data_IF_633860848513
#
_entry.id   IF_633860848513
#
_cell.length_a   1.000
_cell.length_b   1.000
_cell.length_c   1.000
_cell.angle_alpha   90.00
_cell.angle_beta   90.00
_cell.angle_gamma   90.00
#
_symmetry.space_group_name_H-M   'P 1'
#
loop_
_entity.id
_entity.type
_entity.pdbx_description
1 polymer ?
#
# COMPACT_ATOMS: atom_id res chain seq x y z
N UNK A 1 -39.03 -25.16 -57.54
CA UNK A 1 -39.08 -26.04 -56.21
C UNK A 1 -38.46 -24.77 -55.23
N UNK A 2 -39.33 -24.43 -54.31
CA UNK A 2 -38.93 -23.95 -52.94
C UNK A 2 -38.30 -25.40 -52.01
N UNK A 3 -37.62 -25.33 -51.23
CA UNK A 3 -38.11 -25.78 -49.76
C UNK A 3 -37.98 -24.47 -48.96
N UNK A 4 -38.72 -24.07 -48.06
CA UNK A 4 -38.94 -23.46 -47.15
C UNK A 4 -37.81 -24.25 -45.76
N UNK A 5 -37.28 -23.74 -44.66
CA UNK A 5 -37.35 -23.78 -43.64
C UNK A 5 -36.74 -22.76 -42.60
N UNK A 6 -38.18 -22.52 -42.32
CA UNK A 6 -38.50 -22.11 -41.08
C UNK A 6 -37.15 -21.34 -40.35
N UNK A 7 -37.49 -19.95 -39.74
CA UNK A 7 -37.01 -19.25 -38.36
C UNK A 7 -37.40 -20.35 -37.21
N UNK A 8 -36.48 -21.10 -36.67
CA UNK A 8 -37.03 -21.54 -34.81
C UNK A 8 -36.16 -19.88 -34.61
N UNK A 9 -37.24 -19.23 -34.09
CA UNK A 9 -36.75 -18.60 -32.76
C UNK A 9 -36.31 -19.26 -31.83
N UNK A 10 -34.73 -19.80 -31.82
CA UNK A 10 -34.47 -19.93 -30.13
C UNK A 10 -34.62 -19.03 -29.61
N UNK A 11 -34.96 -19.23 -28.18
CA UNK A 11 -35.10 -17.94 -26.92
C UNK A 11 -33.33 -17.51 -27.18
N UNK A 12 -33.41 -16.27 -27.42
CA UNK A 12 -31.96 -15.79 -26.85
C UNK A 12 -31.95 -15.31 -25.55
N UNK A 13 -31.44 -16.58 -25.20
CA UNK A 13 -31.06 -15.99 -23.74
C UNK A 13 -29.66 -14.85 -24.02
N UNK A 14 -29.95 -13.76 -23.54
CA UNK A 14 -29.23 -12.84 -23.33
C UNK A 14 -27.82 -13.28 -22.91
N UNK A 15 -27.03 -14.12 -24.06
CA UNK A 15 -25.41 -14.55 -23.53
C UNK A 15 -24.71 -13.07 -23.65
N UNK A 16 -25.02 -12.07 -23.46
CA UNK A 16 -24.37 -10.74 -23.71
C UNK A 16 -23.15 -10.49 -22.00
N UNK A 17 -23.04 -11.80 -21.30
CA UNK A 17 -22.19 -11.50 -20.49
C UNK A 17 -21.22 -12.74 -20.46
N UNK A 18 -20.75 -13.21 -21.51
CA UNK A 18 -19.82 -14.73 -21.33
C UNK A 18 -18.30 -14.29 -21.84
N UNK A 19 -17.81 -12.84 -21.38
CA UNK A 19 -16.38 -12.93 -21.39
C UNK A 19 -16.14 -11.93 -20.46
N UNK A 20 -16.09 -12.31 -19.13
CA UNK A 20 -15.76 -11.73 -18.26
C UNK A 20 -15.30 -12.70 -17.38
N UNK A 21 -14.15 -12.82 -17.05
CA UNK A 21 -13.21 -13.84 -16.21
C UNK A 21 -13.60 -13.33 -14.44
N UNK A 22 -14.03 -14.10 -14.03
CA UNK A 22 -13.80 -13.70 -12.62
C UNK A 22 -13.12 -14.34 -11.50
N UNK A 23 -12.21 -13.74 -10.79
CA UNK A 23 -11.84 -14.36 -9.40
C UNK A 23 -12.08 -13.91 -8.32
N UNK A 24 -12.75 -14.71 -7.39
CA UNK A 24 -13.13 -16.00 -7.43
C UNK A 24 -13.79 -16.90 -8.78
N UNK A 25 -13.63 -17.53 -9.51
CA UNK A 25 -14.64 -17.91 -9.92
C UNK A 25 -16.05 -17.99 -9.59
N UNK A 26 -16.90 -18.00 -10.44
CA UNK A 26 -18.47 -18.25 -9.50
C UNK A 26 -18.68 -20.03 -9.27
N UNK A 27 -19.23 -20.01 -8.18
CA UNK A 27 -18.98 -21.17 -6.60
C UNK A 27 -18.00 -21.56 -6.53
N UNK A 28 -16.60 -21.05 -6.81
CA UNK A 28 -15.16 -21.35 -6.36
C UNK A 28 -15.07 -21.82 -4.72
N UNK A 29 -14.80 -22.69 -4.36
CA UNK A 29 -14.96 -22.92 -2.77
C UNK A 29 -13.35 -22.95 -2.58
N UNK A 30 -13.02 -23.12 -1.27
CA UNK A 30 -11.73 -23.06 -0.65
C UNK A 30 -11.18 -21.77 -0.53
N UNK A 31 -11.43 -20.72 -0.53
CA UNK A 31 -11.06 -19.39 -0.99
C UNK A 31 -10.80 -18.69 0.12
N UNK A 32 -9.74 -17.59 0.09
CA UNK A 32 -8.78 -17.02 1.49
C UNK A 32 -10.41 -16.22 1.94
N UNK A 33 -10.62 -15.94 3.24
CA UNK A 33 -11.32 -14.49 3.71
C UNK A 33 -10.96 -13.01 3.29
N UNK A 34 -9.60 -13.34 3.04
CA UNK A 34 -8.59 -11.85 2.19
C UNK A 34 -8.57 -11.96 1.05
N UNK A 35 -9.48 -12.64 -0.01
CA UNK A 35 -9.70 -12.27 -1.59
C UNK A 35 -10.10 -11.40 -1.62
N UNK A 36 -9.15 -11.29 -2.82
CA UNK A 36 -9.85 -9.94 -3.61
C UNK A 36 -10.32 -10.01 -4.85
N UNK A 37 -11.60 -9.09 -5.09
CA UNK A 37 -12.60 -9.62 -5.99
C UNK A 37 -12.39 -8.78 -7.35
N UNK A 38 -12.01 -9.70 -8.20
CA UNK A 38 -11.45 -9.35 -9.86
C UNK A 38 -12.71 -9.68 -10.93
N UNK A 39 -12.88 -8.44 -11.73
CA UNK A 39 -13.59 -9.02 -12.78
C UNK A 39 -12.43 -8.35 -14.17
N UNK A 40 -11.91 -9.87 -14.89
CA UNK A 40 -11.11 -9.14 -16.08
C UNK A 40 -12.46 -9.16 -17.43
N UNK A 41 -12.31 -7.99 -18.37
CA UNK A 41 -12.85 -7.51 -19.30
C UNK A 41 -12.22 -8.26 -20.39
N UNK A 42 -13.16 -8.10 -21.52
CA UNK A 42 -12.73 -7.64 -23.05
C UNK A 42 -11.73 -6.93 -23.35
N UNK A 43 -12.03 -5.61 -22.23
CA UNK A 43 -11.40 -4.44 -22.69
C UNK A 43 -11.40 -3.29 -22.01
N UNK A 44 -10.40 -2.73 -21.09
CA UNK A 44 -10.49 -1.47 -20.43
C UNK A 44 -11.61 -1.30 -19.45
N UNK A 45 -12.34 -1.79 -18.29
CA UNK A 45 -13.58 -0.96 -17.70
C UNK A 45 -13.11 0.29 -17.32
N UNK A 46 -14.29 1.02 -17.26
CA UNK A 46 -13.81 2.76 -16.82
C UNK A 46 -14.73 2.47 -15.19
N UNK A 47 -14.60 3.03 -14.48
CA UNK A 47 -15.23 3.04 -13.20
C UNK A 47 -16.53 4.12 -12.89
N UNK A 48 -17.50 3.85 -12.85
CA UNK A 48 -18.86 4.86 -12.72
C UNK A 48 -18.19 5.47 -11.23
N UNK A 49 -19.70 6.69 -11.40
CA UNK A 49 -19.79 7.34 -10.04
C UNK A 49 -20.87 6.81 -9.02
N UNK A 50 -21.39 6.10 -9.28
CA UNK A 50 -23.10 5.34 -8.91
C UNK A 50 -23.38 3.80 -8.95
N UNK A 51 -24.28 3.78 -8.23
CA UNK A 51 -24.47 1.79 -7.69
C UNK A 51 -23.18 1.74 -6.76
N UNK A 52 -24.11 0.49 -5.72
CA UNK A 52 -23.63 -0.09 -4.99
C UNK A 52 -23.07 -1.27 -5.66
N UNK A 53 -21.93 -1.96 -4.53
CA UNK A 53 -21.40 -3.47 -4.34
C UNK A 53 -21.61 -3.89 -3.12
N UNK A 54 -22.51 -5.02 -3.07
CA UNK A 54 -22.72 -5.87 -2.24
C UNK A 54 -22.41 -7.02 -1.90
N UNK A 55 -21.86 -7.38 -0.71
CA UNK A 55 -21.45 -8.49 -0.18
C UNK A 55 -22.67 -9.51 0.52
N UNK A 56 -23.20 -10.48 0.71
CA UNK A 56 -24.03 -11.17 1.70
C UNK A 56 -23.15 -12.54 1.85
N UNK A 57 -23.60 -12.49 3.21
CA UNK A 57 -23.80 -14.02 3.74
C UNK A 57 -24.95 -14.97 3.25
N UNK A 58 -24.96 -16.34 2.15
CA UNK A 58 -26.33 -16.65 1.75
C UNK A 58 -26.78 -17.81 2.34
N UNK A 59 -26.34 -17.86 3.56
CA UNK A 59 -27.02 -18.58 5.10
C UNK A 59 -27.66 -18.05 5.80
N UNK A 60 -27.20 -16.59 6.56
CA UNK A 60 -28.10 -15.64 7.31
C UNK A 60 -29.26 -14.60 6.29
N UNK A 61 -28.64 -14.59 5.06
CA UNK A 61 -29.22 -13.36 3.94
C UNK A 61 -28.54 -11.68 4.69
N UNK A 62 -27.94 -12.04 5.16
CA UNK A 62 -27.15 -10.53 6.14
C UNK A 62 -26.34 -9.95 4.84
N UNK A 63 -26.18 -8.65 4.93
CA UNK A 63 -25.18 -7.58 4.32
C UNK A 63 -24.21 -7.35 5.53
N UNK A 64 -23.08 -7.97 4.93
CA UNK A 64 -21.93 -8.14 4.90
C UNK A 64 -20.77 -7.43 4.87
N UNK A 65 -20.71 -6.89 3.69
CA UNK A 65 -20.36 -5.49 2.69
C UNK A 65 -20.81 -4.86 1.77
N UNK A 66 -20.54 -3.48 1.99
CA UNK A 66 -21.15 -1.96 1.17
C UNK A 66 -20.39 -1.29 0.81
N UNK A 67 -19.82 -1.38 -1.03
CA UNK A 67 -19.19 -0.40 -1.77
C UNK A 67 -20.25 0.38 -2.11
N UNK A 68 -19.71 2.13 -1.62
CA UNK A 68 -21.05 2.89 -2.24
C UNK A 68 -20.50 4.30 -3.54
N UNK A 69 -20.62 3.78 -4.73
CA UNK A 69 -19.47 4.41 -5.17
C UNK A 69 -19.94 6.12 -5.61
N UNK A 70 -20.93 6.34 -5.27
CA UNK A 70 -21.59 8.25 -4.94
C UNK A 70 -20.58 8.74 -3.77
N UNK A 71 -20.14 7.91 -3.30
CA UNK A 71 -19.31 8.34 -1.58
C UNK A 71 -17.46 8.42 -2.44
N UNK A 72 -17.38 9.71 -2.33
CA UNK A 72 -15.87 10.08 -3.14
C UNK A 72 -14.33 9.20 -2.06
N UNK A 73 -13.99 9.01 -2.93
CA UNK A 73 -12.83 8.17 -2.38
C UNK A 73 -11.99 9.04 -1.23
N UNK A 74 -11.49 10.05 -1.17
CA UNK A 74 -10.88 11.19 -1.14
C UNK A 74 -10.70 12.65 -1.03
N UNK A 75 -10.42 13.51 -0.18
CA UNK A 75 -10.49 15.03 -0.48
C UNK A 75 -9.47 15.09 -2.31
N UNK A 76 -8.70 14.74 -2.27
CA UNK A 76 -7.96 14.32 -3.49
C UNK A 76 -7.59 12.86 -4.41
N UNK A 77 -8.29 12.65 -5.06
CA UNK A 77 -8.36 11.49 -5.44
C UNK A 77 -7.21 10.62 -5.77
N UNK A 78 -6.64 12.02 -6.90
CA UNK A 78 -5.28 11.99 -7.37
C UNK A 78 -4.06 12.31 -6.96
N UNK A 79 -4.35 12.50 -5.28
CA UNK A 79 -3.16 12.85 -4.38
C UNK A 79 -2.19 14.42 -4.81
N UNK A 80 -3.04 14.99 -5.97
CA UNK A 80 -2.28 16.71 -6.15
C UNK A 80 -2.74 17.62 -5.05
N UNK A 81 -1.89 18.62 -5.45
CA UNK A 81 -2.43 19.85 -4.28
C UNK A 81 -1.94 19.35 -2.61
N UNK A 82 -2.13 20.44 -2.05
CA UNK A 82 -1.76 20.70 -0.57
C UNK A 82 -3.23 21.01 -0.07
N UNK A 83 -4.08 19.57 0.41
CA UNK A 83 -5.74 19.86 0.76
C UNK A 83 -5.73 19.35 2.49
N UNK A 84 -6.05 20.79 3.10
CA UNK A 84 -6.32 20.45 4.78
C UNK A 84 -7.86 19.64 4.34
N UNK A 85 -7.95 18.64 5.07
CA UNK A 85 -9.43 17.99 5.11
C UNK A 85 -10.03 18.70 6.27
N UNK A 86 -11.37 18.90 6.22
CA UNK A 86 -12.27 18.84 7.29
C UNK A 86 -12.63 17.67 8.34
N UNK A 87 -11.58 18.10 9.62
CA UNK A 87 -11.79 16.93 10.58
C UNK A 87 -13.02 15.94 11.05
N UNK A 88 -14.22 16.72 11.10
CA UNK A 88 -15.36 16.26 11.82
C UNK A 88 -16.16 15.65 10.73
N UNK A 89 -15.84 15.28 9.86
CA UNK A 89 -16.39 14.47 8.76
C UNK A 89 -15.97 13.37 8.87
N UNK A 90 -16.36 12.00 9.39
CA UNK A 90 -15.67 10.72 9.41
C UNK A 90 -16.33 10.13 8.04
N UNK A 91 -17.62 10.65 7.52
CA UNK A 91 -18.58 10.10 6.91
C UNK A 91 -18.62 10.31 5.11
N UNK A 92 -17.68 11.50 4.94
CA UNK A 92 -17.84 11.79 3.50
C UNK A 92 -16.83 10.67 2.70
N UNK A 93 -16.28 10.25 3.49
CA UNK A 93 -15.11 9.37 2.51
C UNK A 93 -15.54 8.31 2.41
N UNK A 94 -15.22 7.48 1.39
CA UNK A 94 -15.06 5.99 1.66
C UNK A 94 -13.58 5.88 2.53
N UNK A 95 -14.05 4.76 3.81
CA UNK A 95 -12.69 4.57 4.91
C UNK A 95 -12.87 3.03 4.97
N UNK A 96 -11.58 2.48 5.09
CA UNK A 96 -11.33 0.97 5.66
C UNK A 96 -10.38 1.21 6.51
N UNK A 97 -10.75 -0.48 7.77
CA UNK A 97 -10.14 -0.24 9.03
C UNK A 97 -8.67 -0.82 8.78
N UNK A 98 -7.68 -0.78 8.62
CA UNK A 98 -6.55 -1.29 8.26
C UNK A 98 -5.83 -1.44 9.37
N UNK A 99 -5.14 -2.33 10.04
CA UNK A 99 -4.38 -2.82 11.24
C UNK A 99 -5.29 -1.85 12.49
N UNK A 100 -6.40 -1.57 12.49
CA UNK A 100 -7.28 -1.28 14.01
C UNK A 100 -6.95 0.87 13.69
N UNK A 101 -6.33 1.29 12.68
CA UNK A 101 -6.84 2.63 12.14
C UNK A 101 -7.15 3.07 10.81
N UNK A 102 -7.89 3.72 10.60
CA UNK A 102 -8.97 4.38 9.53
C UNK A 102 -8.11 5.07 8.23
N UNK A 103 -8.26 4.39 7.47
CA UNK A 103 -7.81 4.83 5.68
C UNK A 103 -9.08 5.36 5.00
N UNK A 104 -8.54 6.56 4.15
CA UNK A 104 -9.08 6.43 2.72
C UNK A 104 -8.79 5.65 1.99
N UNK A 105 -9.38 4.92 0.50
CA UNK A 105 -9.04 3.82 0.59
C UNK A 105 -9.74 3.81 -0.86
N UNK A 106 -9.28 3.44 -2.50
CA UNK A 106 -9.89 2.97 -3.24
C UNK A 106 -10.59 1.89 -2.87
N UNK A 107 -11.56 1.34 -3.17
CA UNK A 107 -12.86 0.63 -3.31
C UNK A 107 -12.83 -0.65 -5.02
N UNK A 108 -12.05 0.37 -6.17
CA UNK A 108 -12.32 -0.19 -6.83
C UNK A 108 -10.58 0.30 -7.67
N UNK A 109 -9.80 -0.43 -7.89
CA UNK A 109 -8.53 -0.48 -9.12
C UNK A 109 -8.68 -0.68 -10.30
N UNK A 110 -8.33 0.06 -11.32
CA UNK A 110 -8.60 -0.97 -12.59
C UNK A 110 -6.99 -0.78 -13.26
N UNK A 111 -6.59 -1.77 -13.69
CA UNK A 111 -4.77 -2.01 -14.33
C UNK A 111 -5.99 -2.62 -15.63
N UNK A 112 -5.01 -2.25 -17.02
CA UNK A 112 -5.57 -2.81 -18.26
C UNK A 112 -7.20 -3.12 -18.03
N UNK A 113 -7.09 -4.37 -18.12
CA UNK A 113 -8.53 -4.81 -18.85
C UNK A 113 -9.08 -5.24 -17.58
N UNK A 114 -8.64 -5.08 -16.34
CA UNK A 114 -8.91 -6.45 -14.47
C UNK A 114 -9.20 -5.01 -14.11
N UNK A 115 -10.40 -4.67 -13.30
CA UNK A 115 -10.79 -4.19 -12.01
C UNK A 115 -10.76 -5.02 -11.10
N UNK A 116 -10.15 -4.81 -10.46
CA UNK A 116 -10.36 -5.46 -8.65
C UNK A 116 -10.81 -4.46 -7.73
N UNK A 117 -11.67 -5.36 -6.93
CA UNK A 117 -12.65 -4.53 -6.20
C UNK A 117 -12.05 -4.66 -5.08
N UNK A 118 -11.62 -3.75 -3.98
CA UNK A 118 -11.35 -3.78 -2.21
C UNK A 118 -12.67 -3.64 -1.57
N UNK A 119 -12.58 -5.06 -0.83
CA UNK A 119 -13.88 -4.82 0.39
C UNK A 119 -13.60 -4.56 1.07
N UNK A 120 -14.08 -3.87 1.96
CA UNK A 120 -13.19 -3.28 3.96
C UNK A 120 -12.62 -4.52 4.36
N UNK A 121 -11.50 -4.50 4.90
CA UNK A 121 -10.64 -5.46 5.75
C UNK A 121 -11.86 -6.42 6.78
N UNK A 122 -11.08 -7.85 6.69
CA UNK A 122 -11.46 -8.37 7.71
C UNK A 122 -13.24 -8.47 7.94
N UNK A 123 -13.91 -8.22 6.93
CA UNK A 123 -15.29 -8.72 6.72
C UNK A 123 -15.43 -10.05 5.75
N UNK A 124 -15.22 -10.75 5.08
CA UNK A 124 -15.46 -12.10 5.12
C UNK A 124 -14.98 -13.32 6.28
N UNK A 125 -15.39 -13.99 6.44
CA UNK A 125 -15.45 -14.74 7.53
C UNK A 125 -15.03 -16.37 7.33
N UNK A 126 -14.24 -17.46 7.48
CA UNK A 126 -14.06 -18.67 7.48
C UNK A 126 -15.45 -19.75 6.99
N UNK A 127 -15.49 -20.20 6.80
CA UNK A 127 -16.42 -21.93 6.95
C UNK A 127 -17.99 -20.93 5.96
N UNK A 128 -17.82 -20.26 5.37
CA UNK A 128 -18.89 -19.32 4.65
C UNK A 128 -19.14 -19.01 2.99
N UNK A 129 -20.65 -18.90 3.03
CA UNK A 129 -20.77 -19.06 1.62
C UNK A 129 -21.12 -17.36 1.30
N UNK A 130 -20.37 -16.59 0.19
CA UNK A 130 -20.64 -15.44 -0.15
C UNK A 130 -21.56 -15.09 -1.15
N UNK A 131 -22.57 -14.01 -1.45
CA UNK A 131 -22.78 -13.56 -3.03
C UNK A 131 -22.21 -12.47 -2.64
N UNK A 132 -22.20 -12.15 -4.24
CA UNK A 132 -22.14 -10.66 -4.67
C UNK A 132 -23.18 -10.43 -5.40
N UNK A 133 -23.42 -9.08 -5.21
CA UNK A 133 -24.50 -8.07 -6.53
C UNK A 133 -23.18 -7.09 -6.32
N UNK A 134 -23.11 -6.39 -7.86
CA UNK A 134 -22.73 -5.13 -8.69
C UNK A 134 -24.13 -4.36 -9.33
N UNK A 135 -24.23 -3.22 -8.96
CA UNK A 135 -25.30 -2.67 -9.50
C UNK A 135 -24.66 -2.02 -10.84
N UNK A 136 -26.12 -2.55 -12.01
CA UNK A 136 -25.46 -0.89 -12.88
C UNK A 136 -24.41 -0.01 -12.98
N UNK A 137 -23.88 0.33 -13.62
CA UNK A 137 -23.19 2.04 -13.63
C UNK A 137 -21.75 1.83 -12.51
N UNK A 138 -21.42 0.88 -11.95
CA UNK A 138 -20.57 0.66 -10.89
C UNK A 138 -18.81 0.53 -11.93
N UNK A 139 -19.18 0.18 -13.09
CA UNK A 139 -18.55 0.04 -14.12
C UNK A 139 -18.79 -0.06 -15.11
N UNK A 140 -18.19 0.26 -16.37
CA UNK A 140 -18.70 0.50 -17.62
C UNK A 140 -17.43 0.06 -18.76
N UNK A 141 -18.33 0.02 -20.21
CA UNK A 141 -17.39 -0.58 -20.60
C UNK A 141 -17.35 -0.15 -21.97
N UNK A 142 -16.31 0.21 -22.66
CA UNK A 142 -16.00 0.59 -24.10
C UNK A 142 -16.20 -0.27 -24.85
N UNK A 143 -17.25 -0.20 -25.93
CA UNK A 143 -17.68 -1.41 -26.94
C UNK A 143 -16.48 -1.37 -28.16
N UNK A 144 -16.12 -0.89 -28.07
CA UNK A 144 -15.47 -0.61 -29.78
C UNK A 144 -15.69 -1.30 -30.58
N UNK A 145 -15.87 -2.37 -30.93
CA UNK A 145 -16.57 -3.56 -31.66
C UNK A 145 -17.72 -3.25 -32.23
N UNK A 146 -18.26 -2.50 -31.57
CA UNK A 146 -20.06 -2.40 -31.83
C UNK A 146 -20.55 -0.88 -31.78
N UNK A 147 -19.25 0.61 -32.42
CA UNK A 147 -19.46 1.47 -33.08
C UNK A 147 -20.00 2.82 -31.81
N UNK A 148 -19.14 2.34 -30.50
CA UNK A 148 -19.40 3.61 -29.98
C UNK A 148 -20.40 4.16 -29.18
N UNK A 149 -20.66 2.96 -28.87
CA UNK A 149 -21.77 2.94 -27.50
C UNK A 149 -21.50 2.10 -26.20
N UNK A 150 -20.85 3.40 -25.45
CA UNK A 150 -20.43 2.98 -24.01
C UNK A 150 -21.86 1.69 -23.14
N UNK A 151 -21.68 0.87 -23.70
CA UNK A 151 -22.59 -0.32 -22.80
C UNK A 151 -22.44 -0.49 -21.18
N UNK A 152 -23.36 0.16 -21.21
CA UNK A 152 -23.04 -0.34 -19.46
C UNK A 152 -23.18 -1.90 -19.20
N UNK A 153 -22.35 -1.89 -18.20
CA UNK A 153 -21.90 -3.25 -17.66
C UNK A 153 -23.04 -3.93 -16.40
N UNK A 154 -23.90 -4.51 -16.86
CA UNK A 154 -25.51 -4.97 -16.36
C UNK A 154 -25.22 -5.04 -14.94
N UNK A 155 -24.33 -5.22 -14.44
CA UNK A 155 -23.75 -5.55 -13.07
C UNK A 155 -24.51 -7.04 -12.79
N UNK A 156 -24.31 -7.70 -10.99
CA UNK A 156 -24.42 -9.28 -10.85
C UNK A 156 -25.86 -8.59 -9.97
N UNK A 157 -27.08 -9.14 -10.06
CA UNK A 157 -28.26 -8.98 -9.25
C UNK A 157 -28.34 -10.32 -8.94
N UNK A 158 -29.72 -9.82 -7.44
CA UNK A 158 -29.82 -11.48 -6.77
C UNK A 158 -30.54 -12.30 -7.37
N UNK A 159 -30.64 -12.17 -8.64
CA UNK A 159 -31.56 -13.59 -9.36
C UNK A 159 -30.37 -13.83 -10.20
N UNK A 160 -29.05 -13.40 -10.51
CA UNK A 160 -28.09 -13.80 -11.10
C UNK A 160 -26.80 -13.13 -10.03
N UNK A 161 -26.32 -14.18 -8.97
CA UNK A 161 -25.40 -13.07 -8.01
C UNK A 161 -23.97 -14.10 -8.18
N UNK A 162 -23.14 -13.26 -8.23
CA UNK A 162 -21.81 -14.00 -8.31
C UNK A 162 -21.50 -14.79 -6.37
N UNK A 163 -21.16 -16.03 -6.66
CA UNK A 163 -20.76 -16.89 -5.61
C UNK A 163 -19.73 -17.45 -5.22
N UNK A 164 -19.18 -17.55 -3.96
CA UNK A 164 -17.96 -17.98 -3.70
C UNK A 164 -18.13 -18.68 -2.54
N UNK A 165 -16.85 -19.41 -1.77
CA UNK A 165 -17.26 -20.37 -0.44
C UNK A 165 -15.50 -20.05 -0.02
N UNK A 166 -15.62 -19.49 1.60
CA UNK A 166 -14.15 -19.54 1.66
C UNK A 166 -13.80 -21.29 2.39
N UNK A 167 -12.55 -20.89 2.70
CA UNK A 167 -11.56 -22.27 3.34
C UNK A 167 -12.64 -22.63 4.64
N UNK A 168 -12.71 -23.86 5.15
CA UNK A 168 -13.02 -24.20 6.42
C UNK A 168 -12.68 -23.19 7.70
N UNK A 169 -11.14 -23.20 7.53
CA UNK A 169 -10.38 -22.73 9.02
C UNK A 169 -9.30 -21.96 8.49
N UNK A 170 -8.64 -20.81 8.74
CA UNK A 170 -7.15 -20.32 8.63
C UNK A 170 -5.97 -21.49 9.46
N UNK A 171 -5.24 -20.52 9.05
CA UNK A 171 -3.98 -21.48 9.77
C UNK A 171 -4.11 -21.03 11.00
N UNK A 172 -3.60 -22.51 11.90
CA UNK A 172 -3.54 -23.21 12.90
C UNK A 172 -3.03 -21.91 13.86
N UNK A 173 -3.15 -21.72 14.91
CA UNK A 173 -2.70 -20.17 15.83
C UNK A 173 -1.68 -20.61 16.72
N UNK A 174 -0.73 -21.94 16.45
CA UNK A 174 0.34 -21.53 17.06
C UNK A 174 1.53 -21.70 16.29
N UNK A 175 0.82 -21.99 14.63
CA UNK A 175 2.00 -21.44 13.40
C UNK A 175 2.78 -20.69 13.62
N UNK A 176 4.42 -20.91 13.26
CA UNK A 176 4.95 -20.10 13.25
C UNK A 176 5.96 -19.28 12.07
N UNK A 177 5.13 -19.83 10.44
CA UNK A 177 5.25 -19.40 9.68
C UNK A 177 3.86 -19.66 8.87
N UNK A 178 3.69 -18.55 7.95
CA UNK A 178 2.47 -18.44 6.93
C UNK A 178 2.83 -18.03 5.56
N UNK A 179 2.35 -18.91 4.65
CA UNK A 179 2.40 -18.55 3.05
C UNK A 179 1.18 -16.84 2.39
N UNK A 180 1.45 -15.96 1.67
CA UNK A 180 0.92 -14.89 1.31
C UNK A 180 0.88 -15.38 -0.55
N UNK A 181 -0.10 -15.58 -1.11
CA UNK A 181 -0.09 -15.23 -2.81
C UNK A 181 -1.37 -15.00 -3.30
N UNK A 182 -0.93 -13.91 -4.45
CA UNK A 182 -2.23 -13.40 -5.11
C UNK A 182 -2.84 -14.15 -6.16
N UNK A 183 -2.86 -15.48 -6.18
CA UNK A 183 -3.60 -16.56 -6.71
C UNK A 183 -4.71 -17.50 -6.02
N UNK A 184 -4.74 -17.20 -4.35
CA UNK A 184 -5.04 -17.78 -3.25
C UNK A 184 -5.37 -18.85 -2.80
N UNK A 185 -4.16 -19.57 -3.40
CA UNK A 185 -3.51 -20.52 -3.22
C UNK A 185 -2.93 -21.01 -1.92
N UNK A 186 -1.97 -19.74 -1.47
CA UNK A 186 -1.35 -19.89 -0.23
C UNK A 186 -2.15 -19.56 1.35
N UNK A 187 -1.77 -19.44 2.40
CA UNK A 187 -2.65 -19.26 3.94
C UNK A 187 -3.38 -18.18 3.58
N UNK A 188 -3.17 -16.98 2.85
CA UNK A 188 -3.37 -15.80 2.87
C UNK A 188 -3.15 -15.37 1.35
N UNK A 189 -4.33 -14.61 1.04
CA UNK A 189 -4.09 -13.76 -0.50
C UNK A 189 -3.60 -12.47 -0.49
N UNK A 190 -3.51 -11.29 0.73
CA UNK A 190 -3.07 -10.44 1.01
C UNK A 190 -1.84 -10.33 2.39
N UNK A 191 -0.68 -9.29 2.00
CA UNK A 191 0.03 -9.65 2.79
C UNK A 191 -0.85 -8.65 4.72
N UNK A 192 -1.73 -7.59 4.18
CA UNK A 192 -2.65 -7.38 5.70
C UNK A 192 -2.97 -8.44 6.10
N UNK A 193 -4.00 -9.49 5.74
CA UNK A 193 -4.71 -10.38 5.90
C UNK A 193 -3.66 -11.20 6.82
N UNK A 194 -2.11 -11.66 6.56
CA UNK A 194 -1.34 -12.36 7.13
C UNK A 194 -0.98 -11.90 8.31
N UNK A 195 -0.75 -10.38 8.61
CA UNK A 195 -0.26 -9.70 9.15
C UNK A 195 -2.05 -9.24 10.35
N UNK A 196 -2.63 -8.98 10.29
CA UNK A 196 -3.92 -9.24 11.20
C UNK A 196 -4.03 -10.76 11.89
N UNK A 197 -3.67 -11.69 11.25
CA UNK A 197 -3.85 -13.25 11.72
C UNK A 197 -2.53 -13.19 12.58
N UNK A 198 -1.74 -12.57 12.70
CA UNK A 198 -0.04 -12.47 12.92
C UNK A 198 -0.50 -12.30 14.51
N UNK A 199 0.17 -12.98 15.80
CA UNK A 199 -0.04 -12.77 17.03
C UNK A 199 0.99 -11.26 17.60
N UNK A 200 0.75 -10.58 18.40
CA UNK A 200 1.26 -9.74 18.89
C UNK A 200 2.46 -9.46 19.41
N UNK A 201 2.88 -10.74 20.33
CA UNK A 201 4.25 -10.81 21.03
C UNK A 201 3.77 -12.00 21.54
N UNK A 202 4.30 -13.03 20.38
CA UNK A 202 4.78 -14.52 20.28
C UNK A 202 5.86 -14.43 20.83
N UNK A 203 6.47 -15.76 21.78
CA UNK A 203 7.37 -15.97 22.44
C UNK A 203 8.99 -16.74 21.02
N UNK A 204 7.99 -17.08 20.23
CA UNK A 204 8.69 -17.34 18.85
C UNK A 204 8.55 -16.94 17.33
N UNK A 205 9.71 -16.38 16.90
CA UNK A 205 9.46 -15.34 15.77
C UNK A 205 8.24 -16.04 14.83
N UNK A 206 7.57 -15.38 13.89
CA UNK A 206 6.54 -15.43 13.22
C UNK A 206 7.22 -15.18 11.84
N UNK A 207 6.72 -15.84 10.74
CA UNK A 207 7.43 -15.67 9.76
C UNK A 207 6.35 -15.96 8.59
N UNK A 208 5.82 -14.55 8.20
CA UNK A 208 5.59 -14.42 6.60
C UNK A 208 5.99 -14.60 5.47
N UNK A 209 5.55 -15.55 4.32
CA UNK A 209 6.28 -15.75 3.72
C UNK A 209 5.31 -15.58 1.94
N UNK A 210 5.94 -14.65 1.25
CA UNK A 210 5.11 -13.49 0.06
C UNK A 210 6.02 -14.47 -0.95
N UNK A 211 4.80 -14.93 -1.59
CA UNK A 211 5.25 -15.27 -3.31
C UNK A 211 5.48 -13.64 -4.50
N UNK A 212 6.07 -14.50 -5.23
CA UNK A 212 6.12 -13.37 -6.30
C UNK A 212 4.74 -12.90 -6.82
N UNK A 213 4.98 -11.81 -7.11
CA UNK A 213 3.17 -11.20 -6.93
C UNK A 213 3.48 -9.47 -6.81
N UNK A 214 1.89 -8.86 -7.71
CA UNK A 214 2.22 -7.73 -7.14
C UNK A 214 0.54 -7.38 -6.35
N UNK A 215 1.16 -6.97 -4.88
CA UNK A 215 0.29 -6.55 -4.14
C UNK A 215 0.09 -5.12 -3.99
N UNK A 216 -1.06 -4.76 -4.61
CA UNK A 216 -1.60 -3.53 -4.70
C UNK A 216 -1.84 -3.32 -2.70
N UNK A 217 -2.24 -3.26 -1.91
CA UNK A 217 -2.23 -2.82 -0.71
C UNK A 217 -1.78 -1.82 0.25
N UNK A 218 -2.77 -1.08 1.05
CA UNK A 218 -2.05 -0.01 1.87
C UNK A 218 -1.74 -1.06 3.11
N UNK A 219 -0.78 -1.14 3.74
CA UNK A 219 -0.29 -1.54 4.83
C UNK A 219 0.10 -0.94 6.16
N UNK A 220 -0.89 -1.80 7.49
CA UNK A 220 -0.68 -1.48 8.46
C UNK A 220 -0.81 -2.08 9.61
N UNK A 221 0.26 -1.81 10.35
CA UNK A 221 0.36 -2.59 11.67
C UNK A 221 0.71 -1.99 13.11
N UNK A 222 0.26 -2.80 14.47
CA UNK A 222 0.96 -1.88 15.04
C UNK A 222 1.16 -2.82 16.67
N UNK A 223 2.08 -2.39 17.56
CA UNK A 223 2.26 -2.82 18.83
C UNK A 223 2.50 -4.50 18.48
N UNK A 224 2.68 -5.02 17.60
CA UNK A 224 3.36 -6.09 17.16
C UNK A 224 5.34 -6.29 17.59
N UNK A 225 5.51 -7.56 17.74
CA UNK A 225 7.35 -8.11 18.16
C UNK A 225 7.38 -9.38 16.91
N UNK A 226 8.46 -9.78 17.40
CA UNK A 226 9.15 -10.71 16.72
C UNK A 226 8.58 -11.06 15.63
N UNK A 227 8.09 -10.46 14.28
CA UNK A 227 7.99 -11.01 13.08
C UNK A 227 9.22 -10.55 12.15
N UNK A 228 8.84 -11.76 10.86
CA UNK A 228 9.96 -11.48 9.86
C UNK A 228 8.80 -11.81 8.70
N UNK A 229 9.21 -10.69 7.53
CA UNK A 229 8.27 -10.80 6.45
C UNK A 229 9.30 -10.98 5.18
N UNK A 230 9.03 -11.94 4.61
CA UNK A 230 10.01 -12.46 3.50
C UNK A 230 9.51 -12.31 2.14
N UNK A 231 9.53 -11.42 1.40
CA UNK A 231 9.20 -11.81 -0.36
C UNK A 231 10.49 -12.70 -1.18
N UNK A 232 10.36 -13.38 -2.11
CA UNK A 232 11.02 -13.80 -3.36
C UNK A 232 12.30 -13.08 -3.39
N UNK A 233 12.19 -11.61 -3.79
CA UNK A 233 13.29 -10.64 -4.29
C UNK A 233 12.65 -9.74 -4.68
N UNK A 234 13.04 -8.38 -4.60
CA UNK A 234 12.23 -6.79 -5.07
C UNK A 234 12.02 -6.52 -6.20
N UNK A 235 12.34 -7.66 -7.32
CA UNK A 235 11.65 -7.50 -8.53
C UNK A 235 10.92 -8.17 -8.83
N UNK A 236 10.51 -9.20 -8.03
CA UNK A 236 9.03 -9.44 -8.24
C UNK A 236 8.08 -9.96 -7.24
N UNK A 237 8.56 -9.87 -6.04
CA UNK A 237 7.22 -9.46 -4.83
C UNK A 237 7.39 -7.57 -4.69
N UNK A 238 5.71 -7.24 -5.27
CA UNK A 238 6.07 -6.51 -5.44
C UNK A 238 4.79 -5.16 -4.40
N UNK A 239 4.96 -5.01 -3.56
CA UNK A 239 3.78 -4.30 -2.52
C UNK A 239 3.80 -2.49 -2.50
N UNK A 240 2.98 -2.45 -3.05
CA UNK A 240 2.55 -0.76 -3.32
C UNK A 240 1.02 -0.36 -3.12
N UNK A 241 0.78 0.87 -3.15
CA UNK A 241 -0.25 1.51 -3.07
C UNK A 241 -0.33 3.16 -3.79
N UNK A 242 -1.89 3.44 -4.09
CA UNK A 242 -1.05 5.25 -4.78
C UNK A 242 -1.83 5.93 -3.45
N UNK A 243 -1.06 6.42 -2.06
CA UNK A 243 -1.22 7.30 -1.32
C UNK A 243 0.10 8.16 -0.85
N UNK A 244 -0.78 9.74 -0.57
CA UNK A 244 -0.03 10.84 0.13
C UNK A 244 -0.76 11.28 1.22
N UNK A 245 0.43 12.50 1.37
CA UNK A 245 -0.40 13.88 2.08
C UNK A 245 -1.97 14.42 1.67
N UNK A 246 -2.16 14.42 0.54
CA UNK A 246 -3.17 15.00 -0.17
C UNK A 246 -4.03 14.15 -0.55
N UNK A 247 -4.31 12.34 -0.50
CA UNK A 247 -5.26 11.35 -0.68
C UNK A 247 -5.11 10.77 0.91
N UNK A 248 -4.45 10.92 1.76
CA UNK A 248 -4.70 10.40 3.40
C UNK A 248 -4.34 11.77 4.06
N UNK A 249 -5.32 13.21 4.34
CA UNK A 249 -4.37 14.10 4.61
C UNK A 249 -3.97 13.92 6.01
N UNK A 250 -3.03 15.08 6.43
CA UNK A 250 -2.50 15.29 8.38
C UNK A 250 -3.44 15.85 8.82
N UNK A 251 -3.70 15.69 9.64
CA UNK A 251 -4.43 16.32 10.96
C UNK A 251 -5.76 15.33 11.42
N UNK A 252 -5.29 14.12 11.24
CA UNK A 252 -6.14 12.89 11.75
C UNK A 252 -5.15 12.96 13.13
N UNK A 253 -6.42 12.62 14.58
CA UNK A 253 -5.57 12.12 15.37
C UNK A 253 -4.84 11.16 15.47
N UNK A 254 -3.37 10.29 16.01
CA UNK A 254 -2.98 9.17 16.01
C UNK A 254 -1.68 8.95 14.89
N UNK A 255 -2.02 8.12 14.06
CA UNK A 255 -0.17 7.84 13.22
C UNK A 255 -0.97 8.70 11.92
N UNK A 256 0.45 8.89 11.42
CA UNK A 256 0.22 9.54 10.05
C UNK A 256 -0.21 8.12 8.96
N UNK A 257 -1.06 9.10 8.17
CA UNK A 257 -2.01 7.88 7.01
C UNK A 257 -1.84 8.18 5.36
N UNK A 258 -0.41 8.56 4.98
CA UNK A 258 0.16 9.32 4.12
C UNK A 258 1.28 7.77 3.84
N UNK A 259 1.82 7.13 3.97
CA UNK A 259 2.63 6.12 3.68
C UNK A 259 1.44 5.16 2.99
N UNK A 260 2.19 4.13 2.35
CA UNK A 260 1.83 3.10 1.51
C UNK A 260 2.23 1.48 2.43
N UNK A 261 3.00 1.73 3.28
CA UNK A 261 3.47 0.70 3.69
C UNK A 261 3.89 1.38 5.87
N UNK A 262 3.35 1.03 6.86
CA UNK A 262 3.62 1.83 8.02
C UNK A 262 3.53 0.86 9.48
N UNK A 263 4.07 0.72 10.01
CA UNK A 263 4.45 0.53 11.64
C UNK A 263 4.28 1.08 12.67
N UNK A 264 4.06 0.71 13.82
CA UNK A 264 3.62 1.64 15.29
C UNK A 264 4.05 0.75 16.21
N UNK A 265 5.25 0.99 16.84
CA UNK A 265 5.32 0.70 18.72
C UNK A 265 5.69 -0.91 18.42
N UNK A 266 6.79 -1.05 17.47
CA UNK A 266 6.53 -2.51 17.34
C UNK A 266 8.39 -2.85 17.65
N UNK A 267 8.16 -4.14 17.85
CA UNK A 267 10.20 -4.49 18.23
C UNK A 267 10.37 -5.54 17.41
N UNK A 268 11.68 -6.04 17.17
CA UNK A 268 12.12 -7.08 15.97
C UNK A 268 11.33 -7.81 14.89
N UNK A 269 11.07 -6.68 14.71
CA UNK A 269 10.72 -6.47 12.97
C UNK A 269 11.80 -7.01 11.54
N UNK A 270 11.48 -8.13 11.15
CA UNK A 270 12.50 -7.95 9.96
C UNK A 270 11.42 -7.85 8.30
N UNK A 271 12.20 -6.97 7.37
CA UNK A 271 11.48 -6.98 6.11
C UNK A 271 12.80 -7.00 5.20
N UNK A 272 12.79 -8.02 4.11
CA UNK A 272 13.73 -8.73 3.37
C UNK A 272 13.52 -9.28 2.34
N UNK A 273 14.18 -9.15 1.28
CA UNK A 273 13.48 -9.88 -0.48
C UNK A 273 11.96 -9.33 -0.90
N UNK A 274 11.77 -8.06 -0.62
CA UNK A 274 10.60 -7.32 -1.36
C UNK A 274 10.50 -6.19 -1.52
N UNK A 275 9.87 -5.42 -2.76
CA UNK A 275 9.93 -3.64 -3.07
C UNK A 275 8.31 -2.85 -2.35
N UNK A 276 8.79 -2.32 -2.00
CA UNK A 276 7.48 -0.99 -1.23
C UNK A 276 7.95 -0.20 -2.16
N UNK A 277 6.66 0.82 -2.89
CA UNK A 277 6.38 1.45 -3.64
C UNK A 277 5.20 2.06 -3.58
N UNK A 278 5.33 3.48 -3.09
CA UNK A 278 4.04 4.52 -3.20
C UNK A 278 3.92 5.23 -4.56
N UNK A 279 2.73 4.75 -4.80
CA UNK A 279 2.24 5.55 -6.68
C UNK A 279 1.98 6.42 -6.69
N UNK A 280 1.95 7.54 -5.42
CA UNK A 280 1.91 9.19 -5.85
C UNK A 280 3.37 9.25 -5.20
N UNK A 281 2.85 11.02 -5.72
CA UNK A 281 4.26 12.12 -5.48
C UNK A 281 3.74 12.77 -4.40
N UNK A 282 4.95 13.71 -3.95
CA UNK A 282 4.77 14.69 -3.04
C UNK A 282 4.87 14.41 -1.83
N UNK A 283 4.37 14.36 -0.73
CA UNK A 283 4.69 13.66 0.60
C UNK A 283 4.23 12.48 0.95
N UNK A 284 5.08 11.31 0.09
CA UNK A 284 4.68 10.09 -0.21
C UNK A 284 5.54 8.59 0.26
N UNK A 285 5.38 8.65 1.31
CA UNK A 285 6.34 7.61 2.29
C UNK A 285 5.95 6.28 1.04
N UNK A 286 7.12 5.62 0.89
CA UNK A 286 7.28 4.19 0.68
C UNK A 286 6.70 3.18 2.04
N UNK A 287 7.68 3.73 2.62
CA UNK A 287 7.83 3.20 4.18
C UNK A 287 8.04 4.11 5.46
N UNK A 288 6.71 3.98 6.54
CA UNK A 288 7.21 4.23 7.69
C UNK A 288 7.69 3.16 8.89
N UNK A 289 8.74 3.63 9.33
CA UNK A 289 8.76 2.95 10.18
C UNK A 289 8.70 3.45 11.72
N UNK A 290 7.84 2.60 13.05
CA UNK A 290 8.31 2.82 14.53
C UNK A 290 8.18 1.88 15.29
N UNK A 291 9.32 1.83 15.72
CA UNK A 291 10.30 0.56 16.59
C UNK A 291 11.24 0.14 16.68
N UNK A 292 11.75 -0.50 17.52
CA UNK A 292 12.96 -0.99 18.31
C UNK A 292 13.55 -2.15 17.36
N UNK A 293 15.05 -2.56 17.34
CA UNK A 293 15.50 -3.41 16.52
C UNK A 293 14.78 -3.98 15.12
N UNK A 294 14.39 -2.79 14.57
CA UNK A 294 14.03 -3.02 13.19
C UNK A 294 14.87 -3.51 12.23
N UNK A 295 15.03 -4.79 11.13
CA UNK A 295 15.84 -4.47 10.42
C UNK A 295 15.43 -4.99 8.80
N UNK A 296 15.78 -4.05 7.87
CA UNK A 296 15.61 -4.35 6.36
C UNK A 296 16.48 -4.21 5.87
N UNK A 297 16.33 -6.04 5.11
CA UNK A 297 17.80 -6.52 4.14
C UNK A 297 17.05 -7.10 2.27
N UNK A 298 17.92 -6.03 1.57
CA UNK A 298 17.75 -6.99 0.14
C UNK A 298 16.21 -6.08 -0.07
N UNK A 299 16.18 -4.62 0.22
CA UNK A 299 15.05 -4.02 -0.31
C UNK A 299 15.12 -3.21 -1.09
N UNK A 300 13.90 -2.92 -1.83
CA UNK A 300 13.80 -1.70 -2.96
C UNK A 300 12.73 -1.05 -2.29
N UNK A 301 12.77 0.55 -2.14
CA UNK A 301 11.77 1.34 -1.50
C UNK A 301 11.36 2.76 -2.07
N UNK A 302 10.64 2.84 -2.93
CA UNK A 302 10.27 3.84 -3.91
C UNK A 302 9.17 4.72 -3.29
N UNK A 303 9.45 5.82 -2.81
CA UNK A 303 8.24 7.30 -2.25
C UNK A 303 9.15 8.08 -3.04
N UNK A 304 8.29 9.27 -2.56
CA UNK A 304 8.96 10.68 -3.53
C UNK A 304 9.07 11.59 -2.31
N UNK A 305 8.19 12.55 -2.11
CA UNK A 305 8.84 13.54 -0.61
C UNK A 305 8.97 12.53 0.60
N UNK A 306 9.72 12.93 0.89
CA UNK A 306 9.78 12.06 2.82
C UNK A 306 9.51 10.30 2.45
N UNK A 307 9.58 9.84 1.52
CA UNK A 307 10.30 8.31 0.97
C UNK A 307 10.52 7.51 1.88
N UNK A 308 10.87 7.74 2.91
CA UNK A 308 11.57 6.86 4.13
C UNK A 308 11.00 7.60 5.84
N UNK A 309 10.15 7.34 6.25
CA UNK A 309 10.06 7.50 7.75
C UNK A 309 10.67 6.82 8.67
N UNK A 310 11.84 7.31 9.80
CA UNK A 310 12.29 6.01 10.78
C UNK A 310 11.94 7.14 11.98
N UNK A 311 11.42 6.31 12.92
CA UNK A 311 11.43 6.09 14.44
C UNK A 311 11.90 5.07 15.14
N UNK A 312 12.55 5.24 16.23
CA UNK A 312 13.42 4.31 17.49
C UNK A 312 14.78 3.83 16.71
N UNK A 313 14.75 2.35 16.10
CA UNK A 313 16.14 2.26 16.04
C UNK A 313 16.18 0.46 14.78
N UNK A 314 16.71 1.17 14.01
CA UNK A 314 16.78 0.12 12.64
C UNK A 314 18.14 0.13 12.27
N UNK A 315 18.28 -1.22 11.59
CA UNK A 315 19.63 -1.64 10.34
C UNK A 315 18.90 -1.53 9.20
N UNK A 316 19.77 -1.04 8.24
CA UNK A 316 19.45 -1.32 6.78
C UNK A 316 20.50 -1.55 6.30
N UNK A 317 20.29 -2.89 5.43
CA UNK A 317 21.22 -3.12 4.43
C UNK A 317 20.99 -3.98 3.04
N UNK A 318 21.99 -3.88 2.23
CA UNK A 318 21.48 -3.96 0.62
C UNK A 318 20.14 -3.55 0.36
N UNK A 319 20.00 -1.96 0.61
CA UNK A 319 18.84 -1.54 -0.23
C UNK A 319 18.75 -0.48 -0.94
N UNK A 320 18.13 -0.15 -1.75
CA UNK A 320 17.65 0.80 -2.46
C UNK A 320 16.87 1.83 -2.36
N UNK A 321 16.85 2.89 -1.89
CA UNK A 321 15.94 4.02 -1.48
C UNK A 321 16.13 5.22 -2.69
N UNK A 322 15.13 5.14 -2.86
CA UNK A 322 14.48 6.71 -4.11
C UNK A 322 13.49 7.29 -4.11
N UNK A 323 13.37 8.58 -3.94
CA UNK A 323 12.50 9.63 -3.33
C UNK A 323 12.77 11.18 -4.09
N UNK A 324 12.15 12.49 -4.03
CA UNK A 324 11.92 13.44 -5.03
C UNK A 324 12.48 14.40 -3.92
N UNK A 325 13.24 14.57 -2.69
CA UNK A 325 13.75 15.31 -1.36
C UNK A 325 13.01 15.53 0.01
N UNK A 326 13.95 15.69 0.49
CA UNK A 326 13.64 15.53 1.95
C UNK A 326 13.61 13.79 1.84
N UNK A 327 13.89 13.13 0.92
CA UNK A 327 14.14 11.52 1.16
C UNK A 327 13.81 10.92 2.20
N UNK A 328 14.70 10.52 3.44
CA UNK A 328 14.80 10.29 4.49
C UNK A 328 14.31 11.53 5.25
N UNK A 329 13.20 11.03 6.46
CA UNK A 329 12.46 11.46 7.80
C UNK A 329 13.50 11.17 9.29
N UNK A 330 14.41 11.42 9.35
CA UNK A 330 15.19 10.67 10.59
C UNK A 330 15.01 11.02 11.90
N UNK A 331 13.96 10.72 12.50
CA UNK A 331 13.66 10.54 13.85
C UNK A 331 14.89 9.98 14.83
N UNK A 332 14.84 8.09 13.90
CA UNK A 332 15.40 7.45 14.52
C UNK A 332 17.18 7.24 14.38
N UNK A 333 17.73 6.68 14.83
CA UNK A 333 18.82 5.63 15.57
C UNK A 333 18.93 5.02 14.28
N UNK A 334 19.68 5.16 12.81
CA UNK A 334 19.71 4.17 11.69
C UNK A 334 21.10 4.15 11.40
N UNK A 335 21.13 2.68 11.37
CA UNK A 335 22.58 2.41 10.52
C UNK A 335 22.15 1.54 9.41
N UNK A 336 22.79 2.31 8.46
CA UNK A 336 22.72 2.02 7.08
C UNK A 336 23.80 1.51 6.19
N UNK A 337 23.61 0.23 5.52
CA UNK A 337 25.15 -0.65 5.06
C UNK A 337 25.22 -0.84 3.75
N UNK A 338 25.69 -0.55 3.30
CA UNK A 338 26.43 -1.58 1.45
C UNK A 338 24.52 -0.89 1.25
N UNK A 339 24.07 0.41 1.10
CA UNK A 339 22.88 0.72 0.14
C UNK A 339 23.04 2.09 -0.29
N UNK A 340 21.75 2.30 -1.12
CA UNK A 340 22.10 2.59 -2.39
C UNK A 340 20.73 3.70 -1.82
N UNK A 341 21.09 5.23 -1.95
CA UNK A 341 19.72 6.42 -1.86
C UNK A 341 20.00 6.85 -2.94
N UNK A 342 18.88 7.32 -3.82
CA UNK A 342 18.63 8.07 -4.75
C UNK A 342 17.81 9.11 -4.73
N UNK A 343 18.19 10.71 -5.31
CA UNK A 343 17.28 11.54 -4.45
C UNK A 343 17.07 12.29 -6.38
N UNK A 344 15.60 12.66 -6.78
CA UNK A 344 15.97 13.40 -7.81
C UNK A 344 15.77 14.90 -7.55
N UNK A 345 15.74 15.21 -6.33
CA UNK A 345 15.38 16.69 -6.11
C UNK A 345 15.37 16.55 -4.05
N UNK A 346 15.70 18.35 -3.61
CA UNK A 346 15.62 18.84 -2.31
C UNK A 346 16.56 18.14 -1.69
N UNK A 347 16.54 18.05 -0.51
CA UNK A 347 17.71 17.02 0.31
C UNK A 347 17.62 15.69 0.11
N UNK A 348 18.70 15.13 0.68
CA UNK A 348 18.62 13.58 0.65
C UNK A 348 18.20 13.18 2.19
N UNK A 349 18.92 13.66 3.24
CA UNK A 349 18.25 13.78 4.56
C UNK A 349 17.51 15.03 5.47
N UNK A 350 16.39 14.56 5.98
CA UNK A 350 16.21 15.85 6.87
C UNK A 350 16.19 15.20 8.59
N UNK A 351 17.29 15.61 9.07
CA UNK A 351 17.56 14.57 10.50
C UNK A 351 16.77 15.47 11.08
N UNK A 352 16.44 14.95 12.35
CA UNK A 352 15.03 15.55 13.47
C UNK A 352 15.74 14.63 14.54
N UNK A 353 16.88 14.46 15.03
CA UNK A 353 17.37 13.42 16.06
C UNK A 353 17.30 14.59 17.43
N UNK A 354 17.05 13.82 18.88
CA UNK A 354 16.70 14.33 20.04
C UNK A 354 18.00 15.03 20.78
N UNK A 355 18.11 15.48 21.79
CA UNK A 355 19.45 15.02 22.41
C UNK A 355 19.78 13.61 22.85
N UNK A 356 20.62 13.24 23.54
CA UNK A 356 21.43 12.18 23.64
C UNK A 356 20.62 10.76 22.97
N UNK A 357 20.30 11.04 21.56
CA UNK A 357 19.60 10.04 20.62
C UNK A 357 20.67 10.26 19.42
N UNK A 358 21.03 9.17 19.05
CA UNK A 358 22.09 8.44 17.72
C UNK A 358 21.38 8.57 16.35
N UNK A 359 22.44 9.68 15.48
CA UNK A 359 21.21 9.81 14.57
C UNK A 359 21.21 8.88 13.43
N UNK A 360 21.46 9.37 11.82
CA UNK A 360 21.52 8.34 10.93
C UNK A 360 22.62 8.04 10.52
N UNK A 361 23.99 6.62 10.38
CA UNK A 361 24.65 6.23 10.20
C UNK A 361 24.99 5.74 9.23
N UNK A 362 25.75 5.98 7.89
CA UNK A 362 25.66 5.57 6.29
C UNK A 362 27.39 5.12 6.64
N UNK A 363 27.35 3.79 6.54
CA UNK A 363 28.92 2.63 6.25
C UNK A 363 28.77 1.91 4.89
N UNK A 364 29.91 2.47 3.84
CA UNK A 364 29.64 1.74 2.52
C UNK A 364 28.97 1.94 1.76
N UNK A 365 27.85 3.19 1.81
CA UNK A 365 26.78 3.48 1.25
C UNK A 365 27.50 3.75 -0.37
N UNK A 366 26.15 4.38 -0.99
CA UNK A 366 26.33 5.04 -2.59
C UNK A 366 25.21 6.09 -2.26
N UNK A 367 25.20 7.33 -2.70
CA UNK A 367 24.16 8.35 -2.83
C UNK A 367 24.45 9.43 -4.25
N UNK A 368 22.86 9.47 -4.73
CA UNK A 368 23.12 9.62 -6.07
C UNK A 368 21.94 11.08 -6.09
N UNK A 369 22.63 11.94 -6.51
CA UNK A 369 21.36 12.68 -6.96
C UNK A 369 21.26 13.33 -8.48
N UNK A 370 20.25 13.15 -8.75
CA UNK A 370 19.53 12.31 -10.54
C UNK A 370 20.16 14.13 -11.37
N UNK A 371 19.74 15.17 -10.50
CA UNK A 371 19.39 16.08 -11.19
C UNK A 371 20.86 17.10 -11.41
N UNK A 372 21.72 16.70 -10.18
CA UNK A 372 22.80 17.55 -9.79
C UNK A 372 22.72 18.67 -9.06
N UNK A 373 21.59 18.76 -8.45
CA UNK A 373 21.09 20.38 -7.52
C UNK A 373 20.46 19.83 -6.16
N UNK A 374 20.46 18.41 -5.87
CA UNK A 374 19.99 17.79 -4.57
C UNK A 374 21.34 18.49 -3.43
N UNK A 375 20.47 18.88 -2.07
CA UNK A 375 21.87 18.60 -1.07
C UNK A 375 22.09 17.71 -0.16
N UNK A 376 22.83 17.17 0.18
CA UNK A 376 22.78 16.16 1.48
C UNK A 376 21.97 16.76 2.71
N UNK A 377 22.07 17.30 3.17
CA UNK A 377 20.73 17.60 4.43
C UNK A 377 20.67 18.81 4.23
N UNK A 378 19.32 19.13 5.14
CA UNK A 378 18.76 20.23 5.27
C UNK A 378 18.83 20.79 7.07
N UNK A 379 19.42 22.16 7.05
CA UNK A 379 19.05 22.29 8.15
C UNK A 379 19.43 23.93 8.05
N UNK A 380 19.22 25.13 8.99
CA UNK A 380 18.06 25.13 9.98
C UNK A 380 16.65 25.53 9.67
N UNK A 381 16.20 25.58 8.91
CA UNK A 381 15.09 26.20 8.62
C UNK A 381 13.86 25.10 9.15
N UNK A 382 13.27 25.34 10.05
CA UNK A 382 12.60 23.42 10.66
C UNK A 382 11.08 24.56 10.76
N UNK A 383 10.65 24.85 10.54
CA UNK A 383 8.63 25.23 10.05
C UNK A 383 7.98 24.09 10.70
N UNK A 384 7.61 23.61 11.45
CA UNK A 384 6.61 22.52 11.49
C UNK A 384 6.98 21.57 12.10
N UNK A 385 7.84 20.89 13.36
CA UNK A 385 8.04 20.34 14.12
C UNK A 385 7.54 20.45 15.49
N UNK A 386 8.32 19.80 16.67
CA UNK A 386 7.88 19.74 18.15
C UNK A 386 8.97 20.70 18.37
N UNK A 387 9.70 20.84 17.95
CA UNK A 387 11.15 21.85 18.17
C UNK A 387 11.54 22.61 17.26
N UNK A 388 11.58 23.84 17.47
CA UNK A 388 11.84 25.43 16.34
C UNK A 388 13.44 24.56 15.46
N UNK A 389 14.02 24.12 15.96
CA UNK A 389 15.62 23.93 15.26
C UNK A 389 16.35 22.59 15.53
N UNK A 390 15.54 21.27 15.86
CA UNK A 390 16.17 20.22 16.22
C UNK A 390 18.04 20.43 16.10
N UNK A 391 18.41 20.32 17.36
CA UNK A 391 19.82 21.50 17.43
C UNK A 391 20.81 19.87 17.84
N UNK A 392 20.65 18.72 17.95
CA UNK A 392 21.07 17.66 17.95
C UNK A 392 21.19 16.55 16.85
N UNK A 393 20.34 16.90 15.57
CA UNK A 393 20.25 16.72 14.51
C UNK A 393 21.99 15.51 14.27
N UNK A 394 22.00 14.72 13.84
CA UNK A 394 23.25 13.77 13.64
C UNK A 394 22.78 12.57 12.37
N UNK A 395 24.27 12.97 11.35
CA UNK A 395 24.19 12.18 10.32
C UNK A 395 25.75 12.09 9.97
N UNK A 396 25.97 10.43 10.20
CA UNK A 396 27.95 10.55 10.03
C UNK A 396 27.89 9.34 8.53
N UNK A 397 28.93 9.92 7.33
CA UNK A 397 29.25 9.37 6.70
C UNK A 397 30.66 8.45 6.92
N UNK A 398 30.49 7.30 6.39
CA UNK A 398 31.74 6.12 6.53
C UNK A 398 31.95 5.37 5.61
N UNK A 399 33.17 5.34 4.37
CA UNK A 399 33.22 5.30 3.12
C UNK A 399 32.29 5.22 2.08
N UNK A 400 31.30 6.05 2.17
CA UNK A 400 30.09 6.49 1.42
C UNK A 400 30.65 7.59 0.55
N UNK A 401 30.01 7.10 -0.91
CA UNK A 401 30.10 7.62 -1.70
C UNK A 401 28.99 8.37 -2.30
N UNK A 402 29.47 9.26 -2.87
CA UNK A 402 28.11 10.44 -3.29
C UNK A 402 28.56 10.98 -4.60
N UNK A 403 27.22 10.90 -5.52
CA UNK A 403 27.37 11.95 -6.72
C UNK A 403 26.20 12.68 -7.25
N UNK A 404 26.35 13.58 -8.11
CA UNK A 404 25.50 14.95 -8.01
C UNK A 404 25.03 15.49 -6.96
N UNK A 405 25.53 15.24 -5.93
CA UNK A 405 25.57 16.23 -4.58
C UNK A 405 25.99 17.70 -5.08
N UNK A 406 25.61 18.76 -4.20
CA UNK A 406 25.67 20.33 -4.78
C UNK A 406 26.96 20.15 -3.08
N UNK A 407 28.21 21.07 -3.94
CA UNK A 407 29.68 20.84 -3.27
C UNK A 407 29.03 21.02 -1.33
N UNK A 408 28.16 22.28 -1.72
CA UNK A 408 28.09 22.97 -0.39
C UNK A 408 27.07 22.05 0.42
N UNK A 409 27.26 21.05 0.99
CA UNK A 409 26.47 20.06 1.26
C UNK A 409 25.65 20.41 3.03
N UNK A 410 25.89 21.39 3.25
CA UNK A 410 25.03 21.60 4.56
C UNK A 410 24.77 22.77 4.18
N UNK A 411 22.79 22.48 4.80
CA UNK A 411 21.96 24.13 4.27
C UNK A 411 22.57 25.24 4.90
N UNK A 412 22.63 26.65 4.35
CA UNK A 412 22.87 27.75 5.35
C UNK A 412 22.65 27.49 6.63
N UNK A 413 23.62 27.13 7.68
CA UNK A 413 23.36 27.14 8.92
C UNK A 413 23.27 28.73 9.47
N UNK A 414 22.10 29.69 9.91
CA UNK A 414 21.69 30.52 10.58
C UNK A 414 21.93 30.54 12.11
N UNK A 415 22.95 30.05 12.78
CA UNK A 415 23.54 30.12 14.05
C UNK A 415 24.87 29.12 14.23
N UNK A 416 25.60 29.84 15.09
CA UNK A 416 26.76 29.05 15.57
C UNK A 416 26.90 27.61 15.82
N UNK A 417 26.57 26.74 15.14
CA UNK A 417 26.88 25.08 15.70
C UNK A 417 26.78 24.23 14.15
N UNK A 418 27.83 23.42 14.22
CA UNK A 418 28.22 22.74 13.20
C UNK A 418 27.22 21.56 13.33
N UNK A 419 26.79 20.60 11.77
CA UNK A 419 26.68 19.59 11.77
C UNK A 419 28.26 18.63 11.31
N UNK A 420 28.35 18.00 12.15
CA UNK A 420 29.33 17.00 12.23
C UNK A 420 29.46 16.32 10.46
N UNK A 421 29.73 17.13 9.70
CA UNK A 421 30.09 15.47 8.35
C UNK A 421 31.48 15.38 8.14
N UNK A 422 31.54 14.42 9.24
CA UNK A 422 32.80 13.46 9.43
C UNK A 422 33.17 12.44 8.03
N UNK A 423 33.80 13.38 7.03
CA UNK A 423 34.10 12.67 5.98
C UNK A 423 35.66 12.23 6.43
N UNK A 424 36.11 11.13 6.19
CA UNK A 424 37.46 10.71 5.88
C UNK A 424 37.89 11.53 4.57
#
# INVERSE_FOLDING_TARGET
MQPAVTAVQGLRYNTRATNIQLFPQDGQKDINPDTQIRLKFPSPPSIGDSGLIRVYDVESKSLVDSLNLSIPISPSPYGNGSTKANYTDKTKYQTNIIGGMDFYFFPIIVHDNTATIYLHNNRLEYNKTYSITIDPGVLTIDDEEYGNTTSSFPGFSSNSSWTFSTKPSGPPSNATSVTVSTDGTADFTTLQGALDWAPSNPTTPTTILIAPGTYEELIFFQYKTNLRIRGSSPNTTLIGYPNNSAFNPPNRQGPSRRPAFSFRGAADIQLSNFSITNYFRGQAESLLLDGTRVVLDHMALNGSGDALTTYGTAYIASTTLYGDGDTILGYGTVFWANSTIVTSAGAVIWPRTSQNTHGNVFVDCTIISLQGNSTFARLPDNSGGVLDNWPYAEVVLINTRTEGLRLWGGGRCKGRRRALIAAP
#
